data_IF_663676105351
#
_entry.id   IF_663676105351
#
_cell.length_a   1.000
_cell.length_b   1.000
_cell.length_c   1.000
_cell.angle_alpha   90.00
_cell.angle_beta   90.00
_cell.angle_gamma   90.00
#
_symmetry.space_group_name_H-M   'P 1'
#
loop_
_entity.id
_entity.type
_entity.pdbx_description
1 polymer ?
#
# COMPACT_ATOMS: atom_id res chain seq x y z
N UNK A 1 48.15 16.77 38.22
CA UNK A 1 46.73 16.18 39.12
C UNK A 1 45.30 17.24 38.86
N UNK A 2 45.17 16.26 37.86
CA UNK A 2 43.27 17.06 37.69
C UNK A 2 42.69 17.62 38.58
N UNK A 3 41.90 18.38 39.30
CA UNK A 3 40.61 18.60 40.10
C UNK A 3 39.87 17.86 39.12
N UNK A 4 38.55 16.89 40.18
CA UNK A 4 37.10 16.48 39.67
C UNK A 4 36.42 17.48 39.15
N UNK A 5 36.12 17.68 38.47
CA UNK A 5 34.75 18.26 37.59
C UNK A 5 33.28 18.36 38.67
N UNK A 6 33.07 19.04 39.59
CA UNK A 6 32.02 19.13 39.89
C UNK A 6 30.83 18.71 39.51
N UNK A 7 29.88 17.66 40.31
CA UNK A 7 28.56 17.12 40.17
C UNK A 7 27.62 18.34 40.37
N UNK A 8 26.90 18.94 39.51
CA UNK A 8 25.97 19.55 39.49
C UNK A 8 25.35 19.12 40.49
N UNK A 9 25.11 19.83 41.92
CA UNK A 9 24.13 19.48 42.87
C UNK A 9 22.53 19.86 42.56
N UNK A 10 21.94 19.55 41.40
CA UNK A 10 20.32 20.10 41.39
C UNK A 10 19.70 20.69 42.69
N UNK A 11 18.88 21.75 42.48
CA UNK A 11 17.92 22.18 43.55
C UNK A 11 17.45 21.16 44.48
N UNK A 12 17.46 20.76 45.59
CA UNK A 12 17.03 20.40 46.45
C UNK A 12 15.13 20.28 46.48
N UNK A 13 14.99 19.00 45.65
CA UNK A 13 13.42 19.60 45.56
C UNK A 13 12.92 17.61 45.01
N UNK A 14 11.50 17.49 45.24
CA UNK A 14 10.41 17.17 44.92
C UNK A 14 10.42 16.35 43.10
N UNK A 15 11.29 17.19 42.69
CA UNK A 15 11.15 16.95 41.10
C UNK A 15 11.94 15.89 40.22
N UNK A 16 12.90 15.17 41.18
CA UNK A 16 13.33 13.96 40.07
C UNK A 16 11.82 12.81 39.98
N UNK A 17 11.17 12.63 40.95
CA UNK A 17 10.17 11.98 40.49
C UNK A 17 9.00 12.75 39.18
N UNK A 18 9.36 13.80 38.96
CA UNK A 18 8.47 14.26 37.83
C UNK A 18 8.73 13.76 36.27
N UNK A 19 10.00 13.26 35.93
CA UNK A 19 10.71 12.48 34.99
C UNK A 19 10.03 11.20 35.09
N UNK A 20 9.60 10.59 35.99
CA UNK A 20 8.40 9.23 36.11
C UNK A 20 7.45 9.25 35.93
N UNK A 21 6.63 10.46 35.27
CA UNK A 21 5.34 10.79 35.17
C UNK A 21 5.34 10.18 33.69
N UNK A 22 5.70 9.60 32.73
CA UNK A 22 5.49 9.37 31.69
C UNK A 22 4.27 8.28 31.27
N UNK A 23 3.74 8.31 29.95
CA UNK A 23 3.12 7.08 29.69
C UNK A 23 3.82 5.74 29.40
N UNK A 24 5.14 5.39 29.51
CA UNK A 24 5.72 4.36 29.51
C UNK A 24 5.68 3.76 31.09
N UNK A 25 5.74 4.72 31.67
CA UNK A 25 5.94 4.08 33.53
C UNK A 25 4.51 3.78 34.04
N UNK A 26 3.81 4.71 33.52
CA UNK A 26 1.95 3.97 33.49
C UNK A 26 1.33 2.73 32.89
N UNK A 27 2.13 2.37 31.67
CA UNK A 27 2.19 0.73 31.23
C UNK A 27 2.82 -0.06 31.79
N UNK A 28 3.86 0.48 31.98
CA UNK A 28 4.63 -0.43 33.38
C UNK A 28 3.97 -0.77 34.53
N UNK A 29 3.60 -0.22 35.11
CA UNK A 29 2.61 -0.13 36.65
C UNK A 29 1.09 -0.99 36.02
N UNK A 30 0.76 -0.94 34.99
CA UNK A 30 -0.77 -1.64 34.50
C UNK A 30 0.12 -3.33 34.48
N UNK A 31 1.14 -3.52 33.59
CA UNK A 31 1.45 -4.72 33.42
C UNK A 31 2.39 -5.39 34.85
N UNK A 32 2.70 -4.83 35.52
CA UNK A 32 3.34 -5.03 36.75
C UNK A 32 2.17 -5.76 37.99
N UNK A 33 1.14 -4.57 37.83
CA UNK A 33 -0.34 -4.68 38.89
C UNK A 33 -0.96 -6.18 38.15
N UNK A 34 -1.39 -5.94 36.83
CA UNK A 34 -2.23 -7.02 36.27
C UNK A 34 -1.69 -8.48 35.88
N UNK A 35 -0.33 -8.39 35.40
CA UNK A 35 0.11 -9.37 34.62
C UNK A 35 1.62 -10.01 35.37
N UNK A 36 1.85 -9.42 36.68
CA UNK A 36 3.40 -9.51 37.57
C UNK A 36 3.10 -11.30 37.98
N UNK A 37 2.14 -11.71 38.47
CA UNK A 37 2.00 -13.17 38.84
C UNK A 37 2.87 -14.21 37.36
N UNK A 38 2.38 -13.79 35.96
CA UNK A 38 2.83 -14.74 35.18
C UNK A 38 4.23 -14.77 34.92
N UNK A 39 5.22 -14.14 35.79
CA UNK A 39 6.37 -14.24 35.34
C UNK A 39 7.42 -13.51 33.97
N UNK A 40 8.54 -12.88 34.33
CA UNK A 40 8.92 -12.60 33.38
C UNK A 40 10.06 -11.22 33.99
N UNK A 41 9.81 -10.55 34.95
CA UNK A 41 10.27 -9.82 36.00
C UNK A 41 10.65 -8.09 35.27
N UNK A 42 10.79 -6.87 35.78
CA UNK A 42 10.82 -6.09 35.39
C UNK A 42 11.25 -5.37 34.20
N UNK A 43 12.55 -6.34 33.59
CA UNK A 43 12.99 -6.18 32.29
C UNK A 43 12.21 -6.48 31.34
N UNK A 44 11.24 -7.66 31.51
CA UNK A 44 10.09 -7.84 30.07
C UNK A 44 9.31 -6.71 30.03
N UNK A 45 8.41 -6.21 31.35
CA UNK A 45 7.64 -5.17 31.41
C UNK A 45 8.31 -3.77 30.77
N UNK A 46 9.65 -3.70 31.38
CA UNK A 46 9.99 -2.34 30.66
C UNK A 46 10.26 -2.28 29.01
N UNK A 47 10.69 -3.77 28.91
CA UNK A 47 10.72 -4.13 27.22
C UNK A 47 9.66 -3.20 26.43
N UNK A 48 8.43 -4.65 27.11
CA UNK A 48 6.72 -4.01 26.72
C UNK A 48 6.38 -2.90 26.62
N UNK A 49 6.53 -2.14 28.12
CA UNK A 49 5.93 -0.91 28.44
C UNK A 49 6.64 0.00 27.03
N UNK A 50 8.07 0.18 27.04
CA UNK A 50 8.93 0.50 25.49
C UNK A 50 8.32 0.56 24.60
N UNK A 51 7.65 -0.37 24.55
CA UNK A 51 7.38 -0.81 22.89
C UNK A 51 5.76 -0.33 22.68
N UNK A 52 5.12 -0.82 23.21
CA UNK A 52 4.03 0.15 24.08
C UNK A 52 4.01 1.77 23.56
N UNK A 53 4.57 2.16 24.17
CA UNK A 53 5.13 3.56 24.02
C UNK A 53 5.43 4.20 22.58
N UNK A 54 6.21 3.13 21.92
CA UNK A 54 6.67 3.52 20.33
C UNK A 54 5.39 3.13 19.37
N UNK A 55 4.48 1.91 19.97
CA UNK A 55 3.28 2.32 19.31
C UNK A 55 2.08 3.47 19.43
N UNK A 56 1.93 3.21 20.29
CA UNK A 56 1.36 4.49 20.69
C UNK A 56 1.81 6.17 20.21
N UNK A 57 3.54 6.35 20.43
CA UNK A 57 3.70 7.34 19.16
C UNK A 57 3.61 7.06 17.68
N UNK A 58 3.62 5.85 17.38
CA UNK A 58 3.33 5.34 16.13
C UNK A 58 2.22 5.87 15.18
N UNK A 59 0.82 5.66 16.15
CA UNK A 59 -0.46 5.06 15.56
C UNK A 59 -1.58 6.41 16.32
N UNK A 60 -1.05 6.88 17.40
CA UNK A 60 -2.02 8.21 17.87
C UNK A 60 -0.42 9.71 17.95
N UNK A 61 -1.34 10.22 16.41
CA UNK A 61 -0.43 11.34 15.79
C UNK A 61 -1.03 12.61 16.82
N UNK A 62 -0.25 13.64 17.23
CA UNK A 62 -0.37 14.47 18.06
C UNK A 62 -1.24 15.65 17.08
N UNK A 63 -2.49 15.92 17.14
CA UNK A 63 -3.64 16.69 16.83
C UNK A 63 -3.02 17.81 16.00
N UNK A 64 -2.13 18.41 16.37
CA UNK A 64 -1.09 19.80 16.14
C UNK A 64 -0.70 19.33 14.24
N UNK A 65 -0.61 18.20 13.71
CA UNK A 65 0.08 17.94 12.43
C UNK A 65 -1.47 17.67 11.81
N UNK A 66 -2.15 17.43 12.01
CA UNK A 66 -3.42 17.15 10.93
C UNK A 66 -4.43 18.64 10.85
N UNK A 67 -4.34 18.46 9.66
CA UNK A 67 -5.00 20.09 8.77
C UNK A 67 -6.57 19.88 8.28
N UNK A 68 -7.30 20.98 8.34
CA UNK A 68 -8.68 20.62 7.68
C UNK A 68 -8.60 20.32 6.55
N UNK A 69 -9.53 19.03 6.37
CA UNK A 69 -9.55 18.06 4.78
C UNK A 69 -8.88 17.13 4.74
N UNK A 70 -8.36 16.96 5.80
CA UNK A 70 -7.10 15.43 5.78
C UNK A 70 -7.80 14.35 6.95
N UNK A 71 -7.25 13.18 6.50
CA UNK A 71 -7.84 12.08 6.77
C UNK A 71 -6.74 10.74 7.41
N UNK A 72 -6.80 10.64 8.75
CA UNK A 72 -6.08 9.72 9.21
C UNK A 72 -6.36 8.56 8.60
N UNK A 73 -5.56 7.49 8.32
CA UNK A 73 -6.23 5.88 8.01
C UNK A 73 -4.35 5.17 8.28
N UNK A 74 -4.89 4.06 9.10
CA UNK A 74 -3.83 2.90 9.25
C UNK A 74 -4.44 1.70 8.14
N UNK A 75 -3.15 1.81 7.54
CA UNK A 75 -3.38 1.09 6.32
C UNK A 75 -1.76 -0.12 5.97
N UNK A 76 -1.84 -1.21 5.38
CA UNK A 76 -0.75 -1.93 5.35
C UNK A 76 0.59 -1.09 4.50
N UNK A 77 1.51 -1.67 4.99
CA UNK A 77 3.12 -1.47 4.36
C UNK A 77 3.30 -1.65 3.20
N UNK A 78 3.70 -1.00 1.56
CA UNK A 78 4.17 -1.50 1.00
C UNK A 78 5.43 -2.19 1.10
N UNK A 79 6.12 -2.50 1.75
CA UNK A 79 6.95 -3.26 2.04
C UNK A 79 6.45 -4.74 2.45
N UNK A 80 5.13 -5.15 3.13
CA UNK A 80 4.94 -5.96 3.56
C UNK A 80 5.02 -7.04 2.65
N UNK A 81 4.90 -8.27 3.05
CA UNK A 81 4.87 -9.54 1.84
C UNK A 81 3.79 -10.38 1.43
N UNK A 82 3.36 -10.06 0.90
CA UNK A 82 1.94 -11.13 0.55
C UNK A 82 2.37 -13.04 1.23
N UNK A 83 1.54 -13.09 1.84
CA UNK A 83 1.77 -14.67 1.99
C UNK A 83 0.18 -15.23 2.34
N UNK A 84 0.08 -16.38 1.61
CA UNK A 84 -1.15 -17.22 1.49
C UNK A 84 -2.02 -17.79 3.02
N UNK A 85 -2.91 -17.21 3.28
CA UNK A 85 -3.28 -17.53 4.31
C UNK A 85 -3.13 -16.64 5.42
N UNK A 86 -2.25 -15.43 5.18
CA UNK A 86 -1.70 -14.60 6.31
C UNK A 86 -2.87 -13.41 6.35
N UNK A 87 -3.61 -13.38 7.78
CA UNK A 87 -4.32 -12.36 8.24
C UNK A 87 -4.05 -10.77 8.26
N UNK A 88 -5.26 -10.41 8.21
CA UNK A 88 -4.90 -9.01 7.93
C UNK A 88 -4.39 -8.68 9.89
N UNK A 89 -4.53 -9.26 10.76
CA UNK A 89 -4.09 -8.91 12.08
C UNK A 89 -2.81 -9.41 12.27
N UNK A 90 -2.05 -9.99 11.15
CA UNK A 90 -0.97 -10.77 11.10
C UNK A 90 0.06 -9.24 10.19
N UNK A 91 -0.36 -8.14 9.96
CA UNK A 91 0.07 -7.41 8.72
C UNK A 91 0.30 -6.54 9.49
N UNK A 92 1.83 -5.89 8.76
CA UNK A 92 2.46 -4.78 9.23
C UNK A 92 1.25 -3.34 8.62
N UNK A 93 0.99 -3.20 10.08
CA UNK A 93 0.52 -1.35 9.13
C UNK A 93 1.01 -0.17 9.66
N UNK A 94 0.75 1.02 9.16
CA UNK A 94 1.35 2.12 9.02
C UNK A 94 0.18 2.95 9.50
N UNK A 95 -0.03 4.02 9.82
CA UNK A 95 -0.60 5.28 10.15
C UNK A 95 -0.33 5.79 8.87
N UNK A 96 -1.23 6.48 8.39
CA UNK A 96 -0.83 7.88 7.43
C UNK A 96 -1.87 9.04 7.50
N UNK A 97 -1.27 10.10 6.97
CA UNK A 97 -2.58 10.90 6.58
C UNK A 97 -2.90 11.39 5.00
N UNK A 98 -4.09 11.24 4.44
CA UNK A 98 -4.14 12.00 3.09
C UNK A 98 -5.28 13.03 3.19
N UNK A 99 -4.96 13.55 2.05
CA UNK A 99 -5.95 14.61 1.20
C UNK A 99 -7.20 14.02 1.32
N UNK A 100 -8.08 13.97 1.62
CA UNK A 100 -9.63 13.81 1.37
C UNK A 100 -10.17 15.27 0.04
N UNK A 101 -9.78 15.83 -0.02
CA UNK A 101 -9.64 16.71 -1.13
C UNK A 101 -8.56 18.25 -0.95
N UNK A 102 -8.37 18.65 -2.05
CA UNK A 102 -7.37 19.16 -2.36
C UNK A 102 -7.74 20.60 -3.51
N UNK A 103 -7.26 22.05 -2.77
CA UNK A 103 -7.85 23.38 -3.79
C UNK A 103 -8.12 23.26 -4.85
N UNK A 104 -7.58 22.38 -5.64
CA UNK A 104 -7.44 22.09 -7.15
C UNK A 104 -8.60 21.54 -7.60
N UNK A 105 -9.08 19.82 -6.56
CA UNK A 105 -10.29 19.49 -6.66
C UNK A 105 -11.53 20.59 -6.45
N UNK A 106 -11.27 21.20 -5.84
CA UNK A 106 -12.56 22.27 -5.26
C UNK A 106 -13.01 23.24 -6.51
N UNK A 107 -11.71 24.01 -7.26
CA UNK A 107 -11.86 25.12 -8.36
C UNK A 107 -11.84 23.73 -9.99
N UNK A 108 -11.93 22.68 -9.80
CA UNK A 108 -12.21 21.76 -10.79
C UNK A 108 -14.05 21.72 -10.76
N UNK A 109 -14.27 20.96 -9.54
CA UNK A 109 -15.68 21.54 -9.29
C UNK A 109 -16.64 22.42 -9.70
N UNK A 110 -15.88 23.69 -9.18
CA UNK A 110 -16.31 24.85 -9.39
C UNK A 110 -16.80 25.25 -10.89
N UNK A 111 -15.67 24.49 -11.50
CA UNK A 111 -15.30 25.06 -13.10
C UNK A 111 -16.32 24.65 -13.76
N UNK A 112 -17.09 23.33 -13.38
CA UNK A 112 -18.35 22.23 -13.73
C UNK A 112 -17.56 21.16 -14.24
N UNK A 113 -16.59 20.39 -13.39
CA UNK A 113 -16.41 18.93 -13.42
C UNK A 113 -17.26 18.27 -13.26
N UNK A 114 -17.94 17.32 -13.55
CA UNK A 114 -18.38 16.41 -12.96
C UNK A 114 -17.87 15.40 -12.24
N UNK A 115 -18.86 14.76 -11.20
CA UNK A 115 -18.43 14.23 -10.04
C UNK A 115 -18.25 12.78 -10.46
N UNK A 116 -18.39 12.26 -11.77
CA UNK A 116 -17.23 11.32 -11.63
C UNK A 116 -15.85 11.35 -11.82
N UNK A 117 -15.33 12.12 -12.69
CA UNK A 117 -14.56 12.60 -13.05
C UNK A 117 -13.60 13.27 -11.96
N UNK A 118 -14.18 13.68 -10.79
CA UNK A 118 -13.59 14.45 -9.80
C UNK A 118 -13.00 13.02 -8.98
N UNK A 119 -14.30 12.31 -8.94
CA UNK A 119 -14.09 11.10 -8.18
C UNK A 119 -12.96 10.42 -8.20
N UNK A 120 -12.44 10.29 -10.01
CA UNK A 120 -11.59 9.49 -10.51
C UNK A 120 -10.54 9.93 -10.14
N UNK A 121 -9.99 11.09 -10.43
CA UNK A 121 -8.97 12.18 -9.90
C UNK A 121 -8.11 11.84 -8.45
N UNK A 122 -9.51 11.81 -7.77
CA UNK A 122 -9.12 11.82 -6.32
C UNK A 122 -8.93 10.38 -5.82
N UNK A 123 -9.57 9.33 -6.46
CA UNK A 123 -9.14 8.20 -5.88
C UNK A 123 -7.47 7.75 -6.02
N UNK A 124 -7.36 8.10 -7.55
CA UNK A 124 -5.90 7.96 -7.88
C UNK A 124 -4.92 8.78 -7.48
N UNK A 125 -5.51 10.68 -6.85
CA UNK A 125 -4.57 11.22 -5.99
C UNK A 125 -4.33 10.37 -4.54
N UNK A 126 -5.52 10.01 -4.08
CA UNK A 126 -5.30 9.51 -2.85
C UNK A 126 -4.53 8.44 -2.85
N UNK A 127 -4.25 7.02 -3.98
CA UNK A 127 -3.31 6.04 -3.63
C UNK A 127 -2.13 6.37 -3.74
N UNK A 128 -1.40 7.51 -5.22
CA UNK A 128 -0.38 7.93 -5.03
C UNK A 128 0.32 8.28 -3.86
N UNK A 129 -0.64 9.24 -3.47
CA UNK A 129 -0.12 9.72 -1.91
C UNK A 129 0.03 8.84 -0.75
N UNK A 130 -0.95 7.70 -0.42
CA UNK A 130 -0.38 6.55 0.46
C UNK A 130 0.72 5.75 -0.32
N UNK A 131 1.13 5.07 -1.65
CA UNK A 131 2.12 5.22 -1.65
C UNK A 131 3.20 6.07 -1.65
N UNK A 132 3.40 7.01 -2.16
CA UNK A 132 4.68 8.26 -1.42
C UNK A 132 4.93 8.08 0.25
N UNK A 133 3.83 7.79 1.13
CA UNK A 133 4.41 7.70 2.37
C UNK A 133 4.57 6.35 3.05
N UNK A 134 4.95 5.21 1.84
CA UNK A 134 5.56 3.73 2.28
C UNK A 134 4.05 2.76 2.42
N UNK A 135 2.77 3.26 2.06
CA UNK A 135 1.70 1.83 2.10
C UNK A 135 1.07 2.16 1.17
N UNK A 136 0.27 0.88 1.27
CA UNK A 136 -0.68 0.82 -0.04
C UNK A 136 -1.97 0.10 -0.01
N UNK A 137 -2.88 1.36 -0.02
CA UNK A 137 -4.48 0.79 0.39
C UNK A 137 -4.94 0.08 -0.65
N UNK A 138 -6.13 -0.66 -0.41
CA UNK A 138 -7.07 -1.88 -0.85
C UNK A 138 -8.25 -1.37 -1.45
N UNK A 139 -9.12 -1.97 -2.38
CA UNK A 139 -10.40 -1.21 -2.93
C UNK A 139 -11.38 -0.95 -2.01
N UNK A 140 -11.43 -1.76 -1.33
CA UNK A 140 -12.64 -1.47 0.19
C UNK A 140 -11.83 -0.22 0.96
N UNK A 141 -10.68 -0.04 1.31
CA UNK A 141 -10.35 1.78 1.89
C UNK A 141 -10.82 2.83 1.07
N UNK A 142 -10.24 2.54 0.02
CA UNK A 142 -10.64 3.59 -1.07
C UNK A 142 -12.31 3.68 -0.77
N UNK A 143 -13.41 2.60 -1.17
CA UNK A 143 -14.73 2.60 -0.73
C UNK A 143 -15.24 3.22 0.18
N UNK A 144 -14.34 3.20 1.79
CA UNK A 144 -15.00 3.94 2.47
C UNK A 144 -14.70 5.03 2.61
N UNK A 145 -13.58 5.20 2.41
CA UNK A 145 -13.72 7.03 2.34
C UNK A 145 -14.42 7.93 1.14
N UNK A 146 -14.89 6.85 -0.25
CA UNK A 146 -15.75 7.50 -1.30
C UNK A 146 -17.13 6.98 -0.87
N UNK A 147 -17.81 6.52 0.12
CA UNK A 147 -18.94 5.58 0.38
C UNK A 147 -19.29 5.23 -0.95
N UNK A 148 -18.57 4.78 -1.88
CA UNK A 148 -18.88 3.11 -2.48
C UNK A 148 -19.14 1.94 -2.09
N UNK A 149 -19.12 0.89 -3.54
CA UNK A 149 -18.49 -0.29 -3.49
C UNK A 149 -17.39 -0.67 -3.63
N UNK A 150 -16.60 -1.88 -2.94
CA UNK A 150 -15.08 -1.77 -3.62
C UNK A 150 -15.45 -2.40 -5.04
N UNK A 151 -16.30 -2.66 -5.72
CA UNK A 151 -16.33 -2.81 -7.13
C UNK A 151 -16.42 -1.38 -7.57
N UNK A 152 -17.21 -0.57 -7.39
CA UNK A 152 -17.55 1.01 -7.89
C UNK A 152 -15.75 1.71 -7.60
N UNK A 153 -15.11 1.29 -7.13
CA UNK A 153 -13.92 1.89 -6.75
C UNK A 153 -13.35 1.40 -7.63
N UNK A 154 -13.08 0.17 -8.12
CA UNK A 154 -12.23 -0.39 -8.74
C UNK A 154 -12.32 -0.16 -10.39
N UNK A 155 -13.77 -0.19 -10.64
CA UNK A 155 -13.94 0.56 -11.68
C UNK A 155 -13.57 1.80 -12.29
N UNK A 156 -13.13 2.72 -11.10
CA UNK A 156 -13.09 4.06 -11.42
C UNK A 156 -11.21 4.32 -11.54
N UNK A 157 -10.59 3.32 -10.60
CA UNK A 157 -8.72 3.12 -10.51
C UNK A 157 -8.78 2.32 -12.07
N UNK A 158 -9.33 1.55 -12.44
CA UNK A 158 -9.15 1.29 -14.26
C UNK A 158 -9.38 2.03 -14.77
N UNK A 159 -10.54 2.70 -14.73
CA UNK A 159 -10.99 3.94 -15.94
C UNK A 159 -9.57 5.06 -16.04
N UNK A 160 -9.12 5.43 -14.81
CA UNK A 160 -7.58 6.74 -14.94
C UNK A 160 -6.84 5.50 -15.69
N UNK A 161 -6.81 4.22 -15.18
CA UNK A 161 -5.28 3.24 -15.51
C UNK A 161 -5.00 3.01 -16.88
N UNK A 162 -6.45 2.93 -17.66
CA UNK A 162 -6.59 2.67 -18.89
C UNK A 162 -6.61 3.74 -19.86
N UNK A 163 -7.17 5.21 -19.33
CA UNK A 163 -7.31 6.50 -19.86
C UNK A 163 -6.03 7.25 -19.97
N UNK A 164 -4.82 6.90 -19.03
CA UNK A 164 -3.50 7.29 -18.29
C UNK A 164 -2.50 6.04 -19.38
N UNK A 165 -3.05 4.83 -19.48
CA UNK A 165 -2.29 4.44 -19.49
C UNK A 165 -0.72 4.23 -18.61
N UNK A 166 -1.09 3.91 -16.96
CA UNK A 166 -0.64 3.70 -16.22
C UNK A 166 -0.70 3.00 -15.15
N UNK A 167 -0.36 1.92 -14.26
CA UNK A 167 -0.95 1.38 -13.29
C UNK A 167 -0.95 2.29 -11.91
N UNK A 168 -2.25 2.18 -11.04
CA UNK A 168 -2.02 2.79 -9.73
C UNK A 168 -1.26 1.92 -8.99
N UNK A 169 -0.92 2.64 -8.22
CA UNK A 169 -0.28 2.08 -7.07
C UNK A 169 -0.67 1.49 -5.85
N UNK A 170 -1.95 0.25 -6.01
CA UNK A 170 -2.75 0.10 -4.57
C UNK A 170 -2.28 -1.30 -4.00
N UNK A 171 -2.50 -2.04 -3.15
CA UNK A 171 -2.46 -3.14 -2.71
C UNK A 171 -2.75 -4.17 -3.91
N UNK A 172 -3.61 -4.26 -4.45
CA UNK A 172 -3.50 -5.30 -5.60
C UNK A 172 -2.35 -5.27 -6.48
N UNK A 173 -2.07 -4.24 -7.02
CA UNK A 173 -1.34 -4.29 -7.60
C UNK A 173 0.13 -4.48 -7.39
N UNK A 174 0.58 -4.22 -6.36
CA UNK A 174 1.96 -3.77 -5.53
C UNK A 174 2.32 -5.26 -5.36
N UNK A 175 1.54 -5.89 -4.14
CA UNK A 175 1.58 -6.78 -4.17
C UNK A 175 0.85 -8.17 -4.81
N UNK A 176 0.55 -7.90 -5.98
CA UNK A 176 0.17 -8.83 -6.76
C UNK A 176 -1.10 -9.31 -6.55
N UNK A 177 -1.48 -9.31 -5.56
CA UNK A 177 -2.79 -9.63 -5.20
C UNK A 177 -4.47 -9.32 -5.70
N UNK A 178 -4.35 -8.39 -6.73
CA UNK A 178 -5.84 -8.45 -7.93
C UNK A 178 -6.20 -10.16 -8.67
N UNK A 179 -7.45 -10.11 -8.44
CA UNK A 179 -8.24 -11.16 -8.71
C UNK A 179 -8.17 -11.07 -10.57
N UNK A 180 -7.87 -10.04 -10.92
CA UNK A 180 -7.29 -10.11 -12.60
C UNK A 180 -6.29 -10.02 -13.51
N UNK A 181 -6.95 -10.47 -14.52
CA UNK A 181 -5.38 -10.14 -15.36
C UNK A 181 -4.33 -8.92 -15.72
N UNK A 182 -5.59 -7.81 -15.28
CA UNK A 182 -5.96 -6.00 -16.05
C UNK A 182 -4.02 -5.85 -15.71
N UNK A 183 -3.63 -6.12 -15.02
CA UNK A 183 -2.62 -4.73 -14.57
C UNK A 183 -1.27 -5.81 -15.61
N UNK A 184 -1.48 -7.10 -15.50
CA UNK A 184 -0.09 -7.51 -16.27
C UNK A 184 -0.83 -7.41 -17.61
N UNK A 185 -1.93 -7.59 -17.93
CA UNK A 185 -2.82 -7.40 -19.29
C UNK A 185 -1.99 -6.08 -20.02
N UNK A 186 -1.88 -4.59 -18.60
CA UNK A 186 -1.76 -3.97 -19.35
C UNK A 186 -0.30 -3.46 -19.38
N UNK A 187 0.62 -4.40 -18.41
CA UNK A 187 1.99 -4.73 -18.95
C UNK A 187 2.77 -4.84 -19.79
N UNK A 188 1.74 -6.07 -20.46
CA UNK A 188 1.91 -7.09 -21.43
C UNK A 188 1.68 -6.13 -23.11
N UNK A 189 0.23 -4.93 -22.75
CA UNK A 189 0.01 -4.30 -23.93
C UNK A 189 0.88 -2.86 -24.06
N UNK A 190 1.45 -2.13 -23.27
CA UNK A 190 2.83 -1.85 -22.90
C UNK A 190 4.00 -2.02 -23.79
N UNK A 191 4.21 -2.99 -23.51
CA UNK A 191 5.34 -3.88 -24.31
C UNK A 191 5.11 -3.84 -25.28
N UNK A 192 3.44 -4.58 -26.24
CA UNK A 192 3.35 -4.88 -27.42
C UNK A 192 3.03 -3.51 -28.59
N UNK A 193 2.90 -2.14 -27.48
CA UNK A 193 3.60 -0.88 -27.78
C UNK A 193 4.52 -0.33 -28.19
N UNK A 194 5.62 -1.39 -27.80
CA UNK A 194 6.62 -1.34 -28.40
C UNK A 194 7.86 0.09 -27.25
N UNK A 195 7.03 0.13 -26.03
CA UNK A 195 7.48 1.10 -24.85
C UNK A 195 8.63 -0.18 -24.49
N UNK A 196 9.91 0.29 -24.04
CA UNK A 196 10.50 -0.16 -23.26
C UNK A 196 10.59 -0.52 -21.85
N UNK A 197 10.78 -2.06 -21.80
CA UNK A 197 11.00 -2.86 -20.18
C UNK A 197 11.21 -1.49 -18.90
N UNK A 198 12.31 -0.83 -19.18
CA UNK A 198 12.83 0.21 -18.21
C UNK A 198 11.78 1.32 -18.16
N UNK A 199 11.13 1.38 -19.64
CA UNK A 199 10.05 3.08 -18.90
C UNK A 199 8.29 2.43 -18.51
N UNK A 200 8.40 1.18 -18.87
CA UNK A 200 7.16 0.35 -18.04
C UNK A 200 7.46 0.17 -16.83
N UNK A 201 8.54 -0.12 -15.96
CA UNK A 201 8.86 -0.23 -14.59
C UNK A 201 8.74 1.20 -14.51
N UNK A 202 8.88 2.44 -14.96
CA UNK A 202 8.16 3.86 -14.61
C UNK A 202 6.92 4.01 -14.16
N UNK A 203 5.82 3.68 -15.39
CA UNK A 203 5.03 3.72 -15.73
C UNK A 203 3.95 2.73 -14.67
N UNK A 204 4.64 1.81 -14.19
CA UNK A 204 3.75 0.33 -13.39
C UNK A 204 4.02 0.50 -11.98
N UNK A 205 5.01 1.32 -11.67
CA UNK A 205 5.76 0.77 -10.45
C UNK A 205 6.09 -0.57 -9.97
N UNK A 206 5.92 -1.40 -10.67
CA UNK A 206 6.64 -3.07 -10.78
C UNK A 206 8.24 -3.02 -10.87
N UNK A 207 8.91 -4.12 -10.31
CA UNK A 207 10.11 -4.33 -10.99
C UNK A 207 10.42 -4.34 -12.14
N UNK A 208 11.59 -5.04 -12.40
CA UNK A 208 12.20 -5.12 -14.02
C UNK A 208 11.74 -6.81 -14.03
N UNK A 209 11.74 -7.60 -13.17
CA UNK A 209 11.91 -8.94 -13.07
C UNK A 209 10.22 -9.15 -13.15
N UNK A 210 9.38 -8.29 -12.63
CA UNK A 210 7.78 -8.59 -12.61
C UNK A 210 7.57 -8.53 -13.74
N UNK A 211 7.66 -7.15 -14.55
CA UNK A 211 7.29 -6.87 -15.73
C UNK A 211 8.10 -7.78 -17.10
N UNK A 212 9.10 -8.63 -16.98
CA UNK A 212 9.98 -9.29 -17.54
C UNK A 212 9.02 -10.68 -17.61
N UNK A 213 8.82 -11.13 -16.23
CA UNK A 213 7.91 -12.19 -16.25
C UNK A 213 6.64 -12.55 -16.86
N UNK A 214 5.59 -10.85 -16.73
CA UNK A 214 4.40 -10.62 -17.42
C UNK A 214 4.66 -11.12 -19.02
N UNK A 215 5.71 -10.46 -19.56
CA UNK A 215 5.97 -10.62 -21.12
C UNK A 215 6.81 -12.00 -21.35
N UNK A 216 7.11 -12.64 -20.65
CA UNK A 216 7.22 -13.86 -21.11
C UNK A 216 6.20 -14.82 -20.80
N UNK A 217 5.59 -14.58 -19.86
CA UNK A 217 3.99 -15.22 -19.84
C UNK A 217 3.18 -15.04 -21.14
N UNK A 218 3.54 -13.54 -21.88
CA UNK A 218 2.88 -13.68 -22.63
C UNK A 218 3.34 -14.04 -24.07
N UNK A 219 4.51 -14.57 -24.16
CA UNK A 219 4.96 -15.33 -25.12
C UNK A 219 5.16 -16.31 -25.26
N UNK A 220 4.58 -17.10 -23.86
CA UNK A 220 4.34 -18.62 -23.92
C UNK A 220 2.75 -18.64 -24.38
N UNK A 221 1.84 -17.98 -23.71
CA UNK A 221 0.70 -17.79 -24.58
C UNK A 221 0.42 -17.96 -26.17
N UNK A 222 1.17 -17.01 -26.82
CA UNK A 222 1.57 -16.92 -28.06
C UNK A 222 1.90 -18.24 -28.77
N UNK A 223 2.87 -18.56 -27.77
CA UNK A 223 3.80 -19.46 -28.77
C UNK A 223 2.40 -21.21 -28.81
N UNK A 224 1.77 -20.95 -27.20
CA UNK A 224 0.96 -22.39 -27.37
C UNK A 224 -0.34 -22.23 -28.17
N UNK A 225 -0.66 -20.77 -28.49
CA UNK A 225 -1.53 -20.89 -29.34
C UNK A 225 -1.48 -21.29 -31.24
N UNK A 226 -0.62 -21.07 -31.42
CA UNK A 226 -0.25 -21.85 -32.54
C UNK A 226 -0.16 -23.26 -32.95
N UNK A 227 -0.26 -23.97 -31.60
CA UNK A 227 -0.28 -25.44 -31.63
C UNK A 227 -1.23 -26.31 -31.14
N UNK A 228 -2.10 -25.69 -30.23
CA UNK A 228 -2.90 -26.01 -28.78
C UNK A 228 -4.04 -25.45 -29.21
N UNK A 229 -5.12 -26.12 -28.81
CA UNK A 229 -6.86 -25.22 -28.15
C UNK A 229 -6.35 -24.65 -26.79
N UNK A 230 -7.53 -23.43 -27.61
CA UNK A 230 -7.73 -22.10 -26.21
C UNK A 230 -7.36 -22.66 -25.41
N UNK A 231 -8.57 -23.94 -24.82
CA UNK A 231 -9.11 -25.12 -23.87
C UNK A 231 -7.91 -25.43 -23.11
N UNK A 232 -6.53 -25.59 -23.52
CA UNK A 232 -5.51 -26.83 -23.57
C UNK A 232 -4.62 -25.96 -22.64
N UNK A 233 -4.29 -24.36 -23.48
CA UNK A 233 -3.56 -23.53 -23.36
C UNK A 233 -3.46 -23.03 -21.82
N UNK A 234 -4.27 -23.08 -20.63
CA UNK A 234 -4.01 -22.73 -19.47
C UNK A 234 -3.59 -23.69 -18.63
N UNK A 235 -3.84 -25.16 -18.46
CA UNK A 235 -3.12 -26.69 -17.80
C UNK A 235 -1.50 -26.38 -18.49
N UNK A 236 -1.39 -26.07 -19.78
CA UNK A 236 0.21 -25.96 -20.45
C UNK A 236 1.06 -25.07 -20.24
N UNK A 237 0.41 -23.69 -19.60
CA UNK A 237 0.60 -22.24 -19.30
C UNK A 237 1.26 -22.04 -17.99
N UNK A 238 0.12 -23.03 -16.83
CA UNK A 238 0.33 -22.90 -15.73
C UNK A 238 -0.93 -21.18 -15.08
N UNK A 239 -1.17 -20.92 -16.01
CA UNK A 239 -1.94 -19.36 -15.77
C UNK A 239 -3.52 -20.14 -15.65
N UNK A 240 -4.05 -19.03 -15.36
CA UNK A 240 -5.34 -18.99 -14.91
C UNK A 240 -5.97 -19.07 -16.07
N UNK A 241 -7.28 -19.52 -16.60
CA UNK A 241 -8.04 -19.19 -17.78
C UNK A 241 -8.61 -17.72 -18.54
N UNK A 242 -8.77 -17.24 -16.64
CA UNK A 242 -8.89 -15.63 -17.43
C UNK A 242 -7.39 -14.81 -17.95
N UNK A 243 -6.47 -15.46 -17.85
CA UNK A 243 -5.10 -14.55 -17.66
C UNK A 243 -4.66 -15.17 -19.49
N UNK A 244 -5.27 -16.06 -19.42
CA UNK A 244 -4.67 -16.99 -21.02
C UNK A 244 -5.99 -15.67 -22.11
N UNK A 245 -7.31 -16.22 -21.64
CA UNK A 245 -8.33 -15.22 -22.36
C UNK A 245 -7.53 -13.55 -22.93
N UNK A 246 -7.24 -13.13 -21.76
CA UNK A 246 -7.00 -11.69 -21.87
C UNK A 246 -5.43 -11.58 -22.58
N UNK A 247 -4.81 -12.30 -22.54
CA UNK A 247 -3.24 -12.41 -23.15
C UNK A 247 -3.30 -12.74 -24.93
N UNK A 248 -4.66 -13.73 -25.06
CA UNK A 248 -5.31 -14.14 -26.82
C UNK A 248 -5.95 -12.73 -26.88
N UNK A 249 -6.66 -12.11 -26.71
CA UNK A 249 -7.49 -10.73 -27.00
C UNK A 249 -6.17 -9.83 -27.41
N UNK A 250 -4.68 -9.85 -26.88
CA UNK A 250 -4.04 -9.10 -27.21
C UNK A 250 -3.38 -9.49 -27.93
N UNK A 251 -2.83 -10.72 -28.28
CA UNK A 251 -2.65 -11.15 -29.07
C UNK A 251 -3.20 -10.74 -30.66
N UNK A 252 -4.39 -11.44 -30.89
CA UNK A 252 -5.03 -10.81 -31.65
C UNK A 252 -5.08 -9.60 -32.18
N UNK A 253 -5.47 -8.32 -30.89
CA UNK A 253 -5.30 -6.69 -31.34
C UNK A 253 -3.84 -6.23 -31.79
N UNK A 254 -3.02 -7.25 -31.33
CA UNK A 254 -1.55 -6.65 -32.10
C UNK A 254 -1.00 -7.96 -33.12
N UNK A 255 -2.17 -8.55 -33.57
CA UNK A 255 -1.48 -9.03 -34.92
C UNK A 255 -0.26 -10.61 -34.14
N UNK A 256 -0.38 -11.00 -32.92
CA UNK A 256 0.68 -11.52 -32.34
C UNK A 256 1.98 -11.32 -32.39
N UNK A 257 2.46 -10.45 -32.33
CA UNK A 257 3.86 -9.32 -32.44
C UNK A 257 4.26 -10.15 -30.62
N UNK A 258 5.29 -10.34 -31.01
CA UNK A 258 5.98 -10.99 -29.81
C UNK A 258 7.50 -10.38 -29.54
N UNK A 259 8.34 -9.75 -30.75
CA UNK A 259 9.00 -8.78 -30.36
C UNK A 259 9.43 -8.33 -31.81
#
# INVERSE_FOLDING_TARGET
MMRPSQETQGRGSSYPSMVDKTFKNAVMELIQSQYGSLGGGNRLSDMLASDVSKLADQFFLSKDFIRTGQLVLTVVCASERPRVGKRMANTKLKPITVNLFTDKEIHDWISGMGTQELRKKRMARILKEAYDQGVVMNLGDLSLIHLCTPLTAGRYVHSVENETNTVLPYRGTIHDMGRGATHKTQIVELYLRGIATTDIKRMTTHSLEACDNYIRGYRRVALLHQRFRVEEIPFLSGMSPSLVNEYIKLGEKYNWKTG
#
